data_IF_383057316227
#
_entry.id   IF_383057316227
#
_cell.length_a   1.000
_cell.length_b   1.000
_cell.length_c   1.000
_cell.angle_alpha   90.00
_cell.angle_beta   90.00
_cell.angle_gamma   90.00
#
_symmetry.space_group_name_H-M   'P 1'
#
loop_
_entity.id
_entity.type
_entity.pdbx_description
1 polymer ?
#
# COMPACT_ATOMS: atom_id res chain seq x y z
N UNK A 1 -10.77 -1.20 13.28
CA UNK A 1 -10.04 -2.04 11.96
C UNK A 1 -9.07 -2.96 12.78
N UNK A 2 -8.68 -4.24 11.73
CA UNK A 2 -7.84 -5.08 12.29
C UNK A 2 -6.86 -5.58 11.08
N UNK A 3 -5.59 -5.27 10.45
CA UNK A 3 -5.41 -5.38 9.16
C UNK A 3 -4.66 -6.73 9.37
N UNK A 4 -5.27 -7.74 8.28
CA UNK A 4 -4.78 -9.28 8.24
C UNK A 4 -3.53 -9.71 7.13
N UNK A 5 -3.81 -8.46 6.00
CA UNK A 5 -2.84 -9.66 4.90
C UNK A 5 -2.86 -8.26 4.17
N UNK A 6 -1.52 -8.06 3.56
CA UNK A 6 -1.70 -6.67 2.58
C UNK A 6 -1.21 -7.09 1.39
N UNK A 7 -0.98 -7.21 -0.08
CA UNK A 7 -0.55 -7.24 -1.05
C UNK A 7 -0.58 -5.63 -1.98
N UNK A 8 0.85 -5.43 -2.18
CA UNK A 8 1.00 -4.28 -2.66
C UNK A 8 1.94 -4.73 -4.25
N UNK A 9 1.55 -4.09 -5.60
CA UNK A 9 2.28 -4.80 -6.62
C UNK A 9 2.17 -3.46 -7.24
N UNK A 10 3.54 -3.44 -8.07
CA UNK A 10 3.37 -1.97 -8.89
C UNK A 10 3.48 -0.67 -8.94
N UNK A 11 4.05 -0.79 -7.05
CA UNK A 11 4.52 0.43 -5.97
C UNK A 11 5.97 0.82 -6.22
N UNK A 12 6.60 2.23 -6.24
CA UNK A 12 7.84 2.69 -6.16
C UNK A 12 8.52 2.23 -4.96
N UNK A 13 7.71 2.41 -4.13
CA UNK A 13 8.65 2.40 -2.60
C UNK A 13 8.90 0.42 -2.61
N UNK A 14 8.15 -0.66 -3.15
CA UNK A 14 8.34 -2.06 -3.21
C UNK A 14 9.46 -1.92 -4.37
N UNK A 15 9.64 -1.35 -5.29
CA UNK A 15 10.26 -2.03 -6.96
C UNK A 15 11.50 -1.33 -6.04
N UNK A 16 11.58 0.19 -5.99
CA UNK A 16 13.16 0.89 -5.57
C UNK A 16 13.36 0.46 -3.97
N UNK A 17 12.99 -0.09 -3.42
CA UNK A 17 13.41 -0.14 -2.04
C UNK A 17 13.32 -1.70 -1.52
N UNK A 18 12.59 -3.02 -1.90
CA UNK A 18 12.56 -3.96 -1.76
C UNK A 18 13.12 -5.15 -2.90
N UNK A 19 13.49 -4.32 -4.18
CA UNK A 19 13.59 -4.80 -5.44
C UNK A 19 12.70 -6.06 -6.18
N UNK A 20 11.43 -6.06 -6.26
CA UNK A 20 10.47 -6.43 -6.22
C UNK A 20 9.36 -6.12 -6.29
N UNK A 21 8.52 -6.76 -7.65
CA UNK A 21 7.42 -6.17 -8.03
C UNK A 21 6.39 -6.09 -7.43
N UNK A 22 6.03 -6.96 -6.27
CA UNK A 22 5.38 -7.07 -5.30
C UNK A 22 5.65 -7.24 -4.16
N UNK A 23 5.11 -7.11 -3.19
CA UNK A 23 4.76 -7.72 -1.79
C UNK A 23 3.47 -8.20 -1.18
N UNK A 24 4.08 -9.55 -0.12
CA UNK A 24 2.62 -9.50 0.60
C UNK A 24 3.33 -9.51 2.13
N UNK A 25 2.52 -8.45 2.86
CA UNK A 25 2.63 -8.77 4.39
C UNK A 25 1.36 -9.43 5.16
N UNK A 26 1.92 -10.82 5.59
CA UNK A 26 0.89 -11.20 6.59
C UNK A 26 0.78 -11.24 7.53
N UNK A 27 -0.13 -9.99 8.41
CA UNK A 27 0.01 -9.82 10.13
C UNK A 27 -0.87 -10.89 10.68
N UNK A 28 -1.70 -11.93 10.03
CA UNK A 28 -2.05 -12.97 10.81
C UNK A 28 -1.89 -13.73 11.87
N UNK A 29 -0.22 -14.42 10.84
CA UNK A 29 0.54 -15.07 11.49
C UNK A 29 1.49 -14.39 12.50
N UNK A 30 1.52 -12.86 12.75
CA UNK A 30 2.52 -12.09 13.87
C UNK A 30 1.81 -12.55 15.01
N UNK A 31 3.33 -12.71 15.95
CA UNK A 31 2.28 -12.61 17.61
C UNK A 31 1.91 -11.11 17.88
N UNK A 32 0.60 -11.67 19.02
CA UNK A 32 -0.07 -10.30 19.44
C UNK A 32 0.92 -9.50 20.10
N UNK A 33 0.54 -7.95 19.70
CA UNK A 33 1.65 -7.43 20.45
C UNK A 33 2.07 -5.91 19.39
N UNK A 34 3.32 -4.99 19.71
CA UNK A 34 3.52 -4.30 19.34
C UNK A 34 4.31 -4.78 18.44
N UNK A 35 4.49 -4.39 16.86
CA UNK A 35 5.34 -5.44 15.87
C UNK A 35 6.08 -3.65 15.15
N UNK A 36 7.33 -3.56 15.27
CA UNK A 36 8.05 -2.97 14.23
C UNK A 36 8.32 -3.64 13.09
N UNK A 37 8.36 -2.33 12.25
CA UNK A 37 8.28 -2.18 10.80
C UNK A 37 10.07 -1.64 10.39
N UNK A 38 10.97 -2.72 10.45
CA UNK A 38 12.14 -1.90 10.01
C UNK A 38 13.27 -2.14 9.11
N UNK A 39 14.19 -1.30 8.99
CA UNK A 39 15.05 -0.89 7.10
C UNK A 39 15.08 0.15 6.93
N UNK A 40 16.76 0.63 5.93
CA UNK A 40 17.04 1.09 5.83
C UNK A 40 16.27 2.65 5.27
N UNK A 41 16.59 3.64 5.01
CA UNK A 41 15.48 4.61 4.07
C UNK A 41 15.49 4.48 2.75
N UNK A 42 14.22 4.34 2.48
CA UNK A 42 13.45 3.96 1.29
C UNK A 42 13.29 2.20 1.14
N UNK A 43 13.33 1.96 2.29
CA UNK A 43 12.89 0.21 1.73
C UNK A 43 11.89 -0.07 1.49
N UNK A 44 10.88 0.89 1.57
CA UNK A 44 9.13 0.75 1.39
C UNK A 44 8.10 0.85 2.67
N UNK A 45 9.06 1.33 3.50
CA UNK A 45 8.37 0.76 5.15
C UNK A 45 7.04 1.87 5.26
N UNK A 46 7.29 3.41 4.64
CA UNK A 46 6.41 3.99 4.85
C UNK A 46 5.05 3.96 3.08
N UNK A 47 5.10 2.95 2.77
CA UNK A 47 4.71 2.08 1.50
C UNK A 47 3.72 1.58 2.01
N UNK A 48 4.88 0.18 2.75
CA UNK A 48 3.73 -0.88 3.53
C UNK A 48 2.92 0.07 4.64
N UNK A 49 2.65 1.08 5.60
CA UNK A 49 2.52 1.55 6.44
C UNK A 49 0.77 2.29 6.12
N UNK A 50 1.27 3.08 5.06
CA UNK A 50 0.25 4.51 4.49
C UNK A 50 -1.07 3.07 3.54
N UNK A 51 -0.70 1.97 3.47
CA UNK A 51 -1.29 0.98 2.86
C UNK A 51 -1.85 0.34 3.70
N UNK A 52 -1.82 0.06 4.49
CA UNK A 52 -1.90 -0.73 5.65
C UNK A 52 -3.73 -0.51 6.11
N UNK A 53 -4.65 0.39 5.45
CA UNK A 53 -5.43 0.69 5.55
C UNK A 53 -6.78 0.31 4.45
N UNK A 54 -7.92 0.12 4.74
CA UNK A 54 -8.73 -0.02 3.14
C UNK A 54 -9.29 0.78 2.49
N UNK A 55 -8.73 2.45 2.30
CA UNK A 55 -9.25 3.18 1.62
C UNK A 55 -8.01 3.57 1.05
N UNK A 56 -8.29 4.07 -0.67
CA UNK A 56 -7.44 4.45 -1.39
C UNK A 56 -6.69 5.94 -1.82
N UNK A 57 -6.19 5.93 -0.35
CA UNK A 57 -5.35 7.13 -0.13
C UNK A 57 -4.16 6.37 1.09
N UNK A 58 -2.76 7.58 0.43
CA UNK A 58 -1.49 6.96 1.22
C UNK A 58 -1.88 8.18 2.53
N UNK A 59 -1.89 8.19 3.50
CA UNK A 59 -2.10 9.22 4.49
C UNK A 59 -1.17 10.08 4.57
N UNK A 60 0.38 9.53 4.27
CA UNK A 60 1.79 10.75 4.66
C UNK A 60 1.68 11.48 3.05
N UNK A 61 1.18 11.37 2.23
CA UNK A 61 1.23 11.90 0.90
C UNK A 61 -0.19 12.91 0.11
N UNK A 62 -1.39 12.66 1.36
CA UNK A 62 -2.31 13.53 0.96
C UNK A 62 -2.11 14.70 1.75
N UNK A 63 -2.70 15.86 1.17
CA UNK A 63 -2.82 17.00 1.53
C UNK A 63 -4.35 17.22 2.74
N UNK A 64 -5.27 16.59 2.85
CA UNK A 64 -6.25 16.05 3.38
C UNK A 64 -6.53 15.18 3.46
N UNK A 65 -7.50 14.20 4.34
CA UNK A 65 -7.92 13.06 4.73
C UNK A 65 -9.21 13.00 4.01
N UNK A 66 -9.33 13.29 2.73
CA UNK A 66 -10.24 13.08 1.32
C UNK A 66 -10.54 12.56 0.13
N UNK A 67 -11.30 11.89 -0.35
CA UNK A 67 -11.25 11.10 -1.97
C UNK A 67 -10.54 11.65 -2.79
N UNK A 68 -10.37 13.01 -3.02
CA UNK A 68 -9.87 14.00 -3.92
C UNK A 68 -8.36 14.53 -3.86
N UNK A 69 -7.91 14.29 -2.57
CA UNK A 69 -6.30 14.72 -2.12
C UNK A 69 -5.60 14.15 -2.16
N UNK A 70 -5.65 12.75 -3.29
CA UNK A 70 -4.42 11.93 -3.10
C UNK A 70 -4.54 11.18 -4.31
N UNK A 71 -3.61 10.97 -5.30
CA UNK A 71 -3.66 10.22 -6.48
C UNK A 71 -2.72 9.51 -6.38
N UNK A 72 -2.55 7.90 -6.58
CA UNK A 72 -1.60 6.94 -6.43
C UNK A 72 -0.58 7.65 -8.06
N UNK A 73 -1.11 7.54 -9.00
CA UNK A 73 0.18 7.93 -10.04
C UNK A 73 1.48 8.59 -10.33
N UNK A 74 1.97 9.11 -8.73
CA UNK A 74 2.93 9.11 -8.61
C UNK A 74 4.30 8.16 -7.89
N UNK A 75 2.97 7.44 -7.24
CA UNK A 75 3.52 6.22 -6.41
C UNK A 75 3.70 4.92 -6.98
N UNK A 76 3.12 5.26 -8.38
CA UNK A 76 2.90 3.78 -9.33
C UNK A 76 4.00 3.88 -9.97
N UNK A 77 4.51 2.30 -10.62
CA UNK A 77 5.61 2.28 -11.56
C UNK A 77 5.47 1.35 -12.85
N UNK A 78 4.80 0.22 -12.14
CA UNK A 78 3.67 -0.57 -13.69
C UNK A 78 2.99 -0.05 -14.43
N UNK A 79 2.62 -0.91 -15.40
CA UNK A 79 1.34 -0.31 -16.41
C UNK A 79 0.30 -1.09 -15.34
N UNK A 80 0.26 -1.66 -14.66
CA UNK A 80 -1.12 -2.13 -13.97
C UNK A 80 -0.31 -2.44 -12.40
N UNK A 81 -1.01 -1.72 -11.41
CA UNK A 81 -1.05 -1.78 -9.71
C UNK A 81 -1.94 -2.36 -8.89
N UNK A 82 -1.22 -2.75 -7.81
CA UNK A 82 -3.05 -3.35 -7.18
C UNK A 82 -2.41 -3.30 -5.65
N UNK A 83 -3.24 -2.67 -5.24
CA UNK A 83 -3.56 -2.72 -3.58
C UNK A 83 -4.75 -3.53 -3.30
N UNK A 84 -3.98 -4.66 -2.17
CA UNK A 84 -4.95 -5.80 -2.17
C UNK A 84 -5.13 -5.88 -0.36
N UNK A 85 -6.14 -5.37 0.43
CA UNK A 85 -5.98 -5.24 1.69
C UNK A 85 -7.02 -6.63 2.26
N UNK A 86 -6.93 -7.35 3.00
CA UNK A 86 -7.50 -8.43 4.18
C UNK A 86 -7.70 -7.90 5.47
N UNK A 87 -9.01 -7.32 5.95
CA UNK A 87 -8.83 -6.64 7.37
C UNK A 87 -10.45 -6.90 8.11
N UNK A 88 -10.70 -7.26 9.10
CA UNK A 88 -11.37 -7.44 10.16
C UNK A 88 -12.03 -6.23 10.88
N UNK A 89 -13.15 -6.43 10.85
CA UNK A 89 -13.99 -5.17 11.67
C UNK A 89 -15.75 -6.27 12.44
N UNK A 90 -15.39 -5.40 13.37
CA UNK A 90 -16.85 -6.36 14.14
C UNK A 90 -17.07 -7.50 14.10
N UNK A 91 -16.23 -8.23 14.04
CA UNK A 91 -16.04 -9.79 14.06
C UNK A 91 -16.16 -10.24 12.58
N UNK A 92 -16.29 -9.33 11.45
CA UNK A 92 -16.39 -9.86 10.28
C UNK A 92 -15.19 -9.22 9.53
N UNK A 93 -15.11 -10.27 8.30
CA UNK A 93 -13.62 -10.04 7.68
C UNK A 93 -14.08 -9.36 6.54
N UNK A 94 -13.10 -8.40 5.73
CA UNK A 94 -13.51 -7.57 4.57
C UNK A 94 -12.49 -7.41 3.86
N UNK A 95 -12.77 -7.21 2.25
CA UNK A 95 -11.26 -6.88 1.31
C UNK A 95 -11.48 -5.92 0.78
N UNK A 96 -10.55 -5.19 0.85
CA UNK A 96 -10.25 -3.46 0.14
C UNK A 96 -9.32 -3.85 -1.31
N UNK A 97 -10.00 -4.39 -2.15
CA UNK A 97 -9.02 -4.71 -3.79
C UNK A 97 -9.27 -3.37 -4.74
N UNK A 98 -8.13 -2.68 -5.07
CA UNK A 98 -7.94 -1.63 -5.83
C UNK A 98 -6.93 -1.94 -7.05
N UNK A 99 -7.57 -1.71 -8.01
CA UNK A 99 -6.87 -2.15 -9.21
C UNK A 99 -6.46 -0.34 -9.85
N UNK A 100 -5.22 0.03 -10.67
CA UNK A 100 -4.54 0.66 -10.87
C UNK A 100 -4.40 0.95 -12.07
N UNK A 101 -4.60 1.88 -13.07
CA UNK A 101 -3.91 1.39 -14.62
C UNK A 101 -2.83 3.00 -14.62
N UNK A 102 -1.53 2.77 -15.03
CA UNK A 102 -0.54 4.22 -15.39
C UNK A 102 -0.86 3.95 -16.84
N UNK A 103 -0.98 4.46 -17.55
CA UNK A 103 -1.19 4.31 -19.08
C UNK A 103 0.14 4.78 -19.85
N UNK A 104 1.02 5.51 -18.70
CA UNK A 104 2.49 5.86 -19.31
C UNK A 104 2.23 6.80 -20.55
N UNK A 105 1.47 7.43 -20.60
CA UNK A 105 1.92 9.10 -20.92
C UNK A 105 2.86 9.96 -20.51
N UNK A 106 3.74 10.36 -21.05
CA UNK A 106 4.73 11.02 -20.43
C UNK A 106 4.71 12.03 -19.69
N UNK A 107 5.20 11.37 -18.49
CA UNK A 107 5.45 12.58 -17.37
C UNK A 107 6.24 13.44 -17.96
N UNK A 108 6.03 14.85 -17.86
CA UNK A 108 6.15 15.75 -18.78
C UNK A 108 7.26 15.92 -17.14
N UNK A 109 8.58 15.87 -18.20
CA UNK A 109 9.96 16.22 -16.79
C UNK A 109 9.50 18.02 -16.16
#
# INVERSE_FOLDING_TARGET
>A
MRPLKLTLSGFHGIRDGMHRDSVTVDLSTLPVGLIALVGPNGAGKTTIMDNLHPFPVMPSHASKMSADAFSYWDHLCAPRAEKDLEWEHGGKTYRSAFAFRNPGKSRKA
#
